data_IF_837355205060
#
_entry.id   IF_837355205060
#
_cell.length_a   1.000
_cell.length_b   1.000
_cell.length_c   1.000
_cell.angle_alpha   90.00
_cell.angle_beta   90.00
_cell.angle_gamma   90.00
#
_symmetry.space_group_name_H-M   'P 1'
#
loop_
_entity.id
_entity.type
_entity.pdbx_description
1 polymer ?
#
# COMPACT_ATOMS: atom_id res chain seq x y z
N UNK A 1 -2.82 26.61 -18.65
CA UNK A 1 -3.63 25.65 -19.53
C UNK A 1 -3.01 24.22 -20.18
N UNK A 2 -2.15 24.77 -20.73
CA UNK A 2 -1.04 23.47 -21.48
C UNK A 2 -1.03 22.51 -20.24
N UNK A 3 -0.58 22.79 -19.50
CA UNK A 3 0.11 21.82 -17.94
C UNK A 3 -1.32 20.96 -17.43
N UNK A 4 -2.19 21.92 -17.30
CA UNK A 4 -3.76 21.28 -16.71
C UNK A 4 -3.83 20.39 -18.12
N UNK A 5 -4.24 20.27 -19.03
CA UNK A 5 -4.20 19.76 -20.07
C UNK A 5 -3.12 18.41 -19.99
N UNK A 6 -1.86 18.42 -19.87
CA UNK A 6 -0.82 17.33 -20.14
C UNK A 6 -1.27 16.53 -18.67
N UNK A 7 -1.31 16.99 -17.46
CA UNK A 7 -1.40 16.48 -16.19
C UNK A 7 -3.11 15.61 -16.84
N UNK A 8 -4.15 15.84 -17.67
CA UNK A 8 -5.26 14.80 -17.60
C UNK A 8 -5.23 14.26 -19.14
N UNK A 9 -4.24 14.50 -19.83
CA UNK A 9 -3.72 13.92 -20.59
C UNK A 9 -2.68 12.47 -20.13
N UNK A 10 -1.84 12.31 -19.19
CA UNK A 10 -1.31 11.21 -18.35
C UNK A 10 -2.49 10.96 -17.73
N UNK A 11 -3.41 11.87 -17.30
CA UNK A 11 -4.52 10.52 -16.30
C UNK A 11 -5.18 9.98 -17.11
N UNK A 12 -5.40 9.80 -18.17
CA UNK A 12 -6.00 9.10 -19.14
C UNK A 12 -5.53 7.90 -19.78
N UNK A 13 -4.22 8.15 -19.86
CA UNK A 13 -2.72 7.48 -19.92
C UNK A 13 -2.32 6.10 -19.00
N UNK A 14 -2.29 6.64 -17.98
CA UNK A 14 -2.35 5.94 -16.99
C UNK A 14 -3.41 4.85 -16.45
N UNK A 15 -4.75 5.44 -16.87
CA UNK A 15 -6.11 4.86 -16.89
C UNK A 15 -5.88 3.43 -17.77
N UNK A 16 -5.41 4.36 -18.85
CA UNK A 16 -5.52 3.61 -20.29
C UNK A 16 -4.66 1.83 -20.26
N UNK A 17 -3.47 2.60 -19.49
CA UNK A 17 -2.47 1.70 -19.46
C UNK A 17 -2.53 0.68 -18.25
N UNK A 18 -3.69 0.91 -16.99
CA UNK A 18 -4.09 -0.85 -16.22
C UNK A 18 -5.19 -1.36 -16.72
N UNK A 19 -6.08 -0.47 -17.55
CA UNK A 19 -7.12 -1.34 -18.26
C UNK A 19 -6.32 -2.23 -19.44
N UNK A 20 -5.38 -1.95 -19.75
CA UNK A 20 -4.91 -2.57 -21.01
C UNK A 20 -3.98 -3.33 -20.80
N UNK A 21 -3.40 -3.83 -19.38
CA UNK A 21 -2.77 -4.56 -19.25
C UNK A 21 -3.55 -5.72 -18.20
N UNK A 22 -4.37 -5.51 -17.60
CA UNK A 22 -5.70 -6.00 -17.42
C UNK A 22 -6.43 -7.02 -18.24
N UNK A 23 -6.72 -6.62 -19.43
CA UNK A 23 -7.44 -7.28 -20.44
C UNK A 23 -6.23 -7.63 -21.18
N UNK A 24 -4.99 -7.99 -21.31
CA UNK A 24 -3.88 -8.33 -21.78
C UNK A 24 -3.61 -10.14 -22.03
N UNK A 25 -3.70 -10.48 -22.86
CA UNK A 25 -3.57 -12.17 -22.70
C UNK A 25 -2.41 -12.90 -21.44
N UNK A 26 -1.86 -12.31 -21.17
CA UNK A 26 -1.16 -12.33 -19.97
C UNK A 26 -1.92 -13.36 -18.62
N UNK A 27 -2.87 -12.39 -18.63
CA UNK A 27 -3.62 -12.94 -17.41
C UNK A 27 -5.00 -13.79 -17.53
N UNK A 28 -5.22 -14.42 -18.79
CA UNK A 28 -6.21 -15.12 -19.12
C UNK A 28 -7.44 -15.12 -18.81
N UNK A 29 -7.84 -13.58 -18.71
CA UNK A 29 -9.25 -13.78 -17.96
C UNK A 29 -9.67 -13.74 -18.72
N UNK A 30 -11.26 -14.60 -18.53
CA UNK A 30 -12.55 -14.75 -19.72
C UNK A 30 -13.32 -13.51 -19.33
N UNK A 31 -13.19 -12.88 -18.63
CA UNK A 31 -14.15 -11.81 -18.51
C UNK A 31 -13.37 -10.43 -18.83
N UNK A 32 -13.62 -9.19 -19.98
CA UNK A 32 -13.26 -8.31 -20.33
C UNK A 32 -13.75 -7.51 -19.13
N UNK A 33 -12.91 -6.54 -18.80
CA UNK A 33 -13.06 -5.95 -17.66
C UNK A 33 -13.26 -4.12 -18.45
N UNK A 34 -13.90 -3.32 -18.52
CA UNK A 34 -14.09 -2.29 -18.80
C UNK A 34 -14.16 -1.08 -18.10
N UNK A 35 -13.97 -1.12 -16.78
CA UNK A 35 -13.41 -0.10 -15.94
C UNK A 35 -12.46 -0.30 -14.88
N UNK A 36 -11.52 1.11 -14.52
CA UNK A 36 -10.53 0.72 -13.43
C UNK A 36 -11.37 0.63 -12.04
N UNK A 37 -12.22 1.06 -11.92
CA UNK A 37 -12.96 0.19 -10.55
C UNK A 37 -13.40 -0.83 -10.80
N UNK A 38 -13.58 -1.62 -11.85
CA UNK A 38 -13.60 -3.49 -11.75
C UNK A 38 -12.69 -4.03 -11.90
N UNK A 39 -11.69 -3.50 -12.41
CA UNK A 39 -10.19 -3.87 -12.33
C UNK A 39 -9.76 -3.69 -10.96
N UNK A 40 -9.87 -3.01 -10.28
CA UNK A 40 -9.30 -3.13 -9.00
C UNK A 40 -10.36 -3.82 -7.67
N UNK A 41 -11.28 -4.15 -7.94
CA UNK A 41 -11.97 -5.11 -7.30
C UNK A 41 -12.18 -6.21 -7.65
N UNK A 42 -10.93 -6.45 -8.76
CA UNK A 42 -10.99 -8.20 -8.87
C UNK A 42 -9.31 -8.61 -9.08
N UNK A 43 -8.71 -7.77 -8.28
CA UNK A 43 -7.15 -8.09 -8.79
C UNK A 43 -6.32 -8.20 -7.56
N UNK A 44 -6.10 -9.31 -7.11
CA UNK A 44 -4.98 -9.87 -6.45
C UNK A 44 -3.64 -9.79 -6.48
N UNK A 45 -2.34 -10.15 -6.22
CA UNK A 45 -1.28 -10.80 -5.58
C UNK A 45 -0.45 -10.58 -7.80
N UNK A 46 -1.25 -11.04 -8.56
CA UNK A 46 -0.59 -11.19 -9.90
C UNK A 46 -0.32 -9.48 -10.56
N UNK A 47 -1.64 -8.68 -9.74
CA UNK A 47 -1.32 -7.39 -10.49
C UNK A 47 -0.88 -6.19 -9.72
N UNK A 48 0.17 -6.27 -8.77
CA UNK A 48 0.94 -5.26 -8.52
C UNK A 48 2.14 -5.69 -9.24
N UNK A 49 2.79 -6.96 -9.61
CA UNK A 49 3.54 -7.30 -10.18
C UNK A 49 3.65 -6.91 -11.70
N UNK A 50 2.05 -6.89 -12.37
CA UNK A 50 1.62 -6.33 -13.23
C UNK A 50 1.60 -4.53 -13.52
N UNK A 51 1.59 -3.64 -12.18
CA UNK A 51 1.33 -2.46 -12.14
C UNK A 51 3.11 -1.92 -12.05
N UNK A 52 3.69 -2.78 -11.47
CA UNK A 52 5.33 -2.73 -11.57
C UNK A 52 5.95 -3.19 -12.88
N UNK A 53 5.35 -3.86 -13.64
CA UNK A 53 5.74 -4.26 -14.89
C UNK A 53 5.60 -3.42 -16.03
N UNK A 54 3.88 -3.53 -16.12
CA UNK A 54 2.95 -2.60 -17.36
C UNK A 54 2.84 -1.26 -16.74
N UNK A 55 3.57 -0.24 -15.60
CA UNK A 55 3.63 1.08 -15.92
C UNK A 55 4.74 1.28 -16.89
N UNK A 56 5.19 0.34 -18.12
CA UNK A 56 5.98 1.00 -19.38
C UNK A 56 6.09 2.26 -19.60
N UNK A 57 5.38 3.10 -18.72
CA UNK A 57 5.94 4.70 -18.46
C UNK A 57 7.59 4.61 -18.08
N UNK A 58 8.27 3.64 -17.24
CA UNK A 58 9.36 3.60 -16.92
C UNK A 58 10.33 2.95 -18.37
N UNK A 59 10.43 3.83 -19.38
CA UNK A 59 10.87 4.05 -20.51
C UNK A 59 12.31 3.46 -20.20
N UNK A 60 12.71 4.05 -18.71
CA UNK A 60 14.32 3.44 -18.05
C UNK A 60 13.98 2.27 -17.04
N UNK A 61 13.30 1.17 -16.77
CA UNK A 61 13.94 0.36 -16.14
C UNK A 61 15.23 -0.03 -15.76
N UNK A 62 16.00 0.81 -15.12
CA UNK A 62 17.53 0.80 -15.32
C UNK A 62 17.75 -0.18 -13.86
N UNK A 63 18.13 -1.53 -13.75
CA UNK A 63 18.16 -2.55 -12.68
C UNK A 63 19.43 -1.92 -11.70
N UNK A 64 20.13 -0.77 -12.25
CA UNK A 64 20.94 -0.28 -11.58
C UNK A 64 20.82 0.85 -10.49
N UNK A 65 19.50 1.74 -11.12
CA UNK A 65 19.03 2.94 -10.07
C UNK A 65 18.14 2.06 -8.88
N UNK A 66 17.70 0.83 -8.92
CA UNK A 66 17.43 0.00 -7.82
C UNK A 66 17.99 -0.47 -6.97
N UNK A 67 19.23 -0.52 -7.26
CA UNK A 67 20.19 -1.59 -6.19
C UNK A 67 20.39 -1.36 -4.80
N UNK A 68 19.89 -0.09 -4.21
CA UNK A 68 19.49 0.65 -3.21
C UNK A 68 18.09 0.80 -2.25
N UNK A 69 16.96 0.19 -3.33
CA UNK A 69 15.49 -0.31 -3.24
C UNK A 69 15.14 -1.70 -3.42
N UNK A 70 15.17 -1.87 -2.36
CA UNK A 70 14.53 -3.69 -2.34
C UNK A 70 13.00 -3.87 -2.36
N UNK A 71 12.90 -3.75 -3.89
CA UNK A 71 11.47 -3.92 -4.22
C UNK A 71 10.80 -5.80 -3.94
N UNK A 72 11.89 -6.50 -3.46
CA UNK A 72 11.09 -7.74 -2.81
C UNK A 72 10.55 -7.65 -1.33
N UNK A 73 11.45 -6.97 -0.80
CA UNK A 73 11.19 -6.92 0.43
C UNK A 73 9.82 -5.53 0.99
N UNK A 74 9.57 -4.67 -0.55
CA UNK A 74 8.61 -3.68 -0.30
C UNK A 74 7.51 -4.30 -0.72
N UNK A 75 7.25 -5.61 -1.22
CA UNK A 75 6.38 -6.06 -1.75
C UNK A 75 5.83 -7.37 -0.72
N UNK A 76 6.86 -8.06 -0.11
CA UNK A 76 6.69 -9.22 0.99
C UNK A 76 5.98 -8.45 2.22
N UNK A 77 6.37 -7.06 2.55
CA UNK A 77 5.68 -6.03 3.34
C UNK A 77 4.28 -5.49 2.87
N UNK A 78 3.96 -5.28 1.69
CA UNK A 78 2.47 -4.98 1.75
C UNK A 78 1.60 -6.24 1.37
N UNK A 79 2.61 -7.18 1.18
CA UNK A 79 1.37 -8.49 1.41
C UNK A 79 0.82 -9.11 2.54
N UNK A 80 2.27 -9.15 3.31
CA UNK A 80 2.25 -8.90 4.75
C UNK A 80 1.28 -8.43 5.31
N UNK A 81 0.92 -7.15 5.14
CA UNK A 81 0.21 -5.96 5.62
C UNK A 81 -0.99 -6.52 5.15
N UNK A 82 -1.04 -6.79 3.50
CA UNK A 82 -2.44 -7.13 3.21
C UNK A 82 -3.26 -8.13 3.91
N UNK A 83 -2.61 -9.45 3.88
CA UNK A 83 -3.45 -10.59 4.47
C UNK A 83 -4.05 -10.51 6.29
N UNK A 84 -2.71 -9.50 7.04
CA UNK A 84 -2.48 -9.08 7.92
C UNK A 84 -4.08 -8.44 8.58
N UNK A 85 -4.25 -7.31 7.79
CA UNK A 85 -5.35 -6.60 7.47
C UNK A 85 -6.95 -7.13 7.39
N UNK A 86 -6.63 -7.82 6.55
CA UNK A 86 -7.99 -9.02 6.13
C UNK A 86 -8.15 -9.55 7.16
N UNK A 87 -7.09 -10.40 8.04
CA UNK A 87 -7.46 -11.15 9.21
C UNK A 87 -7.95 -10.47 10.20
N UNK A 88 -7.65 -9.19 10.27
CA UNK A 88 -8.04 -8.11 11.31
C UNK A 88 -9.51 -8.12 11.16
N UNK A 89 -9.78 -7.83 9.97
CA UNK A 89 -11.48 -7.50 9.67
C UNK A 89 -12.13 -9.56 10.06
N UNK A 90 -11.35 -10.18 9.74
CA UNK A 90 -12.53 -11.46 9.97
C UNK A 90 -12.65 -11.81 11.42
N UNK A 91 -11.52 -11.07 12.03
CA UNK A 91 -11.86 -11.11 13.49
C UNK A 91 -12.99 -10.30 14.62
N UNK A 92 -12.86 -9.09 13.55
CA UNK A 92 -14.08 -8.41 14.08
C UNK A 92 -15.46 -8.64 13.09
N UNK A 93 -15.02 -10.20 12.60
CA UNK A 93 -16.51 -10.01 11.90
C UNK A 93 -17.16 -9.45 11.06
N UNK A 94 -16.38 -8.58 10.14
CA UNK A 94 -16.32 -7.73 9.14
C UNK A 94 -17.36 -8.20 8.09
N UNK A 95 -18.21 -8.06 7.10
CA UNK A 95 -18.87 -8.51 6.09
C UNK A 95 -17.23 -8.64 4.91
N UNK A 96 -18.00 -9.35 3.68
CA UNK A 96 -16.65 -9.81 2.61
C UNK A 96 -16.53 -8.70 2.13
N UNK A 97 -17.03 -7.55 1.72
CA UNK A 97 -16.96 -6.33 0.64
C UNK A 97 -15.78 -5.43 1.92
N UNK A 98 -15.96 -5.16 3.02
CA UNK A 98 -15.14 -4.83 3.95
C UNK A 98 -13.53 -5.59 3.84
N UNK A 99 -13.67 -6.88 4.31
CA UNK A 99 -12.49 -7.97 4.39
C UNK A 99 -11.84 -7.20 3.00
N UNK A 100 -12.21 -7.72 2.02
CA UNK A 100 -11.53 -7.33 0.66
C UNK A 100 -10.87 -5.87 0.86
N UNK A 101 -11.67 -4.62 0.85
CA UNK A 101 -11.25 -3.47 0.65
C UNK A 101 -10.04 -3.21 1.75
N UNK A 102 -10.32 -4.12 3.18
CA UNK A 102 -8.52 -4.59 4.16
C UNK A 102 -7.22 -4.90 3.18
N UNK A 103 -8.23 -5.71 2.33
CA UNK A 103 -6.85 -6.63 1.79
C UNK A 103 -6.02 -5.82 0.38
N UNK A 104 -7.08 -5.18 0.07
CA UNK A 104 -6.56 -4.26 -1.22
C UNK A 104 -6.04 -3.53 -0.96
N UNK A 105 -6.80 -2.23 0.15
CA UNK A 105 -5.79 -1.40 0.68
C UNK A 105 -4.70 -1.68 1.75
N UNK A 106 -4.49 -3.02 2.40
CA UNK A 106 -3.53 -3.20 2.53
C UNK A 106 -2.18 -3.75 1.74
N UNK A 107 -2.53 -4.06 0.80
CA UNK A 107 -1.73 -4.74 -0.57
C UNK A 107 -1.34 -3.47 -1.16
N UNK A 108 -2.12 -2.24 -1.15
CA UNK A 108 -1.99 -1.20 -1.79
C UNK A 108 -1.29 0.18 -1.31
N UNK A 109 -0.97 0.10 0.04
CA UNK A 109 -0.84 1.44 1.13
C UNK A 109 0.14 2.00 0.79
N UNK A 110 1.54 1.51 0.46
CA UNK A 110 2.97 1.81 0.27
C UNK A 110 2.67 1.82 -1.50
N UNK A 111 1.92 1.95 -2.38
CA UNK A 111 2.41 2.02 -3.82
C UNK A 111 3.07 3.06 -4.27
N UNK A 112 2.70 4.03 -3.45
CA UNK A 112 3.24 5.54 -3.43
C UNK A 112 4.62 5.59 -3.21
N UNK A 113 5.62 5.11 -2.67
CA UNK A 113 6.95 4.28 -2.65
C UNK A 113 7.33 3.98 -4.20
N UNK A 114 6.91 3.21 -4.94
CA UNK A 114 7.11 2.42 -6.46
C UNK A 114 7.02 3.89 -7.36
N UNK A 115 6.30 5.09 -6.81
CA UNK A 115 5.99 6.33 -8.10
C UNK A 115 6.80 6.88 -7.37
N UNK A 116 7.26 7.18 -6.48
CA UNK A 116 8.46 8.23 -5.91
C UNK A 116 10.07 7.61 -6.20
N UNK A 117 10.67 6.38 -5.95
CA UNK A 117 11.69 5.78 -6.01
C UNK A 117 11.70 5.44 -7.99
N UNK A 118 10.85 5.42 -8.48
CA UNK A 118 11.01 4.62 -10.39
C UNK A 118 11.01 6.64 -11.23
N UNK A 119 9.90 7.53 -10.34
CA UNK A 119 10.57 8.65 -11.43
C UNK A 119 11.47 9.36 -10.54
N UNK A 120 11.92 9.37 -9.34
CA UNK A 120 13.14 9.93 -8.71
C UNK A 120 14.22 9.55 -8.33
N UNK A 121 14.59 8.40 -8.59
CA UNK A 121 15.14 7.28 -7.54
C UNK A 121 16.72 7.54 -7.04
N UNK A 122 17.25 8.53 -7.56
CA UNK A 122 18.57 9.20 -6.65
C UNK A 122 18.07 10.48 -5.62
N UNK A 123 16.83 11.20 -5.45
CA UNK A 123 15.95 11.76 -4.52
C UNK A 123 16.06 10.89 -3.41
N UNK A 124 14.88 9.37 -4.06
CA UNK A 124 14.32 8.54 -3.19
C UNK A 124 15.36 7.98 -2.53
N UNK A 125 16.41 7.86 -2.67
CA UNK A 125 17.76 7.46 -2.12
C UNK A 125 18.18 8.33 -1.23
N UNK A 126 18.34 9.43 -1.13
CA UNK A 126 18.37 10.00 -0.30
C UNK A 126 17.47 10.34 1.07
N UNK A 127 15.95 9.88 0.67
CA UNK A 127 15.15 9.94 1.77
C UNK A 127 15.61 8.69 2.85
N UNK A 128 15.88 7.38 1.78
CA UNK A 128 16.23 6.17 2.34
C UNK A 128 17.17 6.32 3.35
N UNK A 129 18.85 7.14 2.81
CA UNK A 129 19.83 7.46 3.49
C UNK A 129 19.62 8.49 4.71
N UNK A 130 18.78 9.01 4.66
CA UNK A 130 18.59 9.88 6.16
C UNK A 130 17.47 9.31 6.74
N UNK A 131 16.74 8.08 6.49
CA UNK A 131 16.60 7.02 7.18
C UNK A 131 16.82 6.55 8.24
N UNK A 132 17.93 6.06 7.37
CA UNK A 132 18.81 4.76 8.08
C UNK A 132 19.88 5.44 8.63
N UNK A 133 19.99 6.58 8.70
CA UNK A 133 20.95 7.64 9.52
C UNK A 133 20.17 8.30 10.74
N UNK A 134 18.90 8.04 10.85
CA UNK A 134 17.96 8.22 11.65
C UNK A 134 17.79 9.52 12.51
N UNK A 135 17.69 10.35 11.08
CA UNK A 135 17.21 11.56 10.62
C UNK A 135 15.57 11.91 10.78
N UNK A 136 14.68 10.64 10.64
CA UNK A 136 13.01 10.63 11.01
C UNK A 136 12.69 9.28 10.78
N UNK A 137 11.22 9.27 10.27
CA UNK A 137 10.79 8.44 9.96
C UNK A 137 10.84 8.81 8.14
N UNK A 138 10.06 7.95 7.82
CA UNK A 138 10.01 7.24 5.97
C UNK A 138 9.41 8.20 5.65
N UNK A 139 8.29 8.91 6.22
CA UNK A 139 7.26 9.95 5.84
C UNK A 139 7.82 11.28 6.57
N UNK A 140 8.48 11.82 7.87
CA UNK A 140 9.05 12.71 7.67
C UNK A 140 10.11 12.89 6.69
N UNK A 141 10.92 11.94 5.98
CA UNK A 141 12.06 12.28 5.05
C UNK A 141 11.34 12.75 3.82
N UNK A 142 10.02 11.56 2.70
CA UNK A 142 9.55 12.31 1.52
C UNK A 142 8.70 13.63 2.16
N UNK A 143 8.31 13.95 3.42
CA UNK A 143 7.96 15.64 3.59
C UNK A 143 8.88 16.47 3.27
N UNK A 144 9.88 16.03 3.83
CA UNK A 144 11.34 17.05 3.72
C UNK A 144 11.96 17.20 2.42
N UNK A 145 12.08 15.82 1.63
CA UNK A 145 12.30 15.77 0.27
C UNK A 145 11.64 16.65 -1.00
N UNK A 146 10.54 16.14 -0.44
CA UNK A 146 9.55 15.61 -1.80
C UNK A 146 8.14 16.48 -1.81
N UNK A 147 8.35 16.96 -0.35
CA UNK A 147 6.71 17.90 -0.15
C UNK A 147 5.96 17.55 -0.06
N UNK A 148 5.73 15.83 -0.01
CA UNK A 148 4.73 15.21 -0.14
C UNK A 148 5.11 13.49 0.49
N UNK A 149 4.20 12.61 0.71
CA UNK A 149 4.55 11.55 1.23
C UNK A 149 3.86 10.55 0.36
N UNK A 150 4.56 9.44 0.50
CA UNK A 150 4.21 8.08 0.01
C UNK A 150 2.44 7.69 -0.43
N UNK A 151 1.97 7.97 0.81
CA UNK A 151 0.43 7.89 1.30
C UNK A 151 -0.40 8.99 0.65
N UNK A 152 0.15 10.12 0.13
CA UNK A 152 -0.58 11.18 -0.18
C UNK A 152 -0.49 10.43 -1.82
N UNK A 153 0.81 10.59 -2.49
CA UNK A 153 1.10 10.16 -3.67
C UNK A 153 0.40 8.81 -4.08
N UNK A 154 -0.07 7.77 -3.39
CA UNK A 154 -0.34 6.82 -3.35
C UNK A 154 -2.06 6.54 -3.51
N UNK A 155 -2.75 7.34 -2.67
CA UNK A 155 -3.88 7.51 -2.45
C UNK A 155 -4.65 9.05 -3.41
N UNK A 156 -3.68 9.22 -4.55
CA UNK A 156 -3.79 10.40 -5.45
C UNK A 156 -3.64 9.38 -6.50
N UNK A 157 -3.15 8.40 -7.26
CA UNK A 157 -3.45 7.75 -7.66
C UNK A 157 -4.08 6.70 -7.85
N UNK A 158 -4.79 6.07 -6.70
CA UNK A 158 -5.87 5.10 -6.79
C UNK A 158 -7.19 6.19 -6.84
N UNK A 159 -7.30 7.21 -6.59
CA UNK A 159 -8.09 8.14 -6.84
C UNK A 159 -8.47 8.31 -7.89
N UNK A 160 -7.56 8.15 -8.87
CA UNK A 160 -7.09 8.57 -10.13
C UNK A 160 -8.06 7.04 -11.10
N UNK A 161 -7.42 6.30 -10.49
CA UNK A 161 -7.75 4.62 -10.69
C UNK A 161 -9.26 4.58 -10.43
N UNK A 162 -10.00 5.21 -9.97
CA UNK A 162 -11.49 5.03 -9.67
C UNK A 162 -11.47 4.25 -8.32
N UNK A 163 -10.29 3.31 -7.65
CA UNK A 163 -10.53 3.04 -6.23
C UNK A 163 -11.72 3.26 -5.35
N UNK A 164 -12.06 2.72 -4.43
CA UNK A 164 -13.22 2.90 -3.82
C UNK A 164 -12.82 3.50 -2.34
N UNK A 165 -13.49 4.91 -2.65
CA UNK A 165 -13.34 5.34 -1.48
C UNK A 165 -12.49 5.28 -0.05
N UNK A 166 -13.12 4.05 0.49
CA UNK A 166 -12.82 3.55 1.54
C UNK A 166 -11.14 3.05 1.53
N UNK A 167 -10.59 2.16 0.65
CA UNK A 167 -9.58 1.97 0.14
C UNK A 167 -8.64 3.09 -0.36
N UNK A 168 -9.02 4.42 -1.23
CA UNK A 168 -8.31 5.42 -0.97
C UNK A 168 -7.83 6.16 0.28
N UNK A 169 -8.96 6.12 0.73
CA UNK A 169 -9.15 6.22 3.07
C UNK A 169 -7.85 5.44 3.36
N UNK A 170 -7.98 4.48 3.20
CA UNK A 170 -7.05 3.77 4.07
C UNK A 170 -5.48 3.86 3.74
N UNK A 171 -5.22 4.04 2.72
CA UNK A 171 -4.11 4.14 1.86
C UNK A 171 -3.67 5.67 2.27
N UNK A 172 -4.54 7.08 2.26
CA UNK A 172 -4.27 7.97 2.70
C UNK A 172 -3.91 8.26 3.83
N UNK A 173 -4.38 7.41 5.13
CA UNK A 173 -4.34 8.23 6.28
C UNK A 173 -3.54 6.73 6.94
N UNK A 174 -2.98 5.85 6.64
CA UNK A 174 -2.15 4.78 7.46
C UNK A 174 -1.45 5.20 8.32
N UNK A 175 -0.55 6.41 7.80
CA UNK A 175 0.20 6.99 9.50
C UNK A 175 0.22 7.94 9.85
N UNK A 176 -1.51 8.66 9.53
CA UNK A 176 -2.23 9.82 10.47
C UNK A 176 -2.95 9.24 10.67
N UNK A 177 -4.24 8.28 11.29
CA UNK A 177 -5.12 7.65 10.99
C UNK A 177 -6.49 9.03 12.47
N UNK A 178 -5.67 9.09 13.21
CA UNK A 178 -6.52 10.08 13.74
C UNK A 178 -6.55 11.23 13.44
N UNK A 179 -6.78 11.52 11.94
CA UNK A 179 -6.75 12.44 11.58
C UNK A 179 -8.23 12.24 10.99
N UNK A 180 -8.97 10.99 10.89
CA UNK A 180 -9.87 10.24 10.60
C UNK A 180 -10.65 10.82 11.94
N UNK A 181 -12.14 11.19 11.80
CA UNK A 181 -12.87 11.10 12.88
C UNK A 181 -14.04 10.21 13.10
N UNK A 182 -14.25 8.64 12.20
CA UNK A 182 -15.08 8.12 11.98
C UNK A 182 -14.28 7.09 13.38
N UNK A 183 -15.76 6.49 14.02
CA UNK A 183 -15.63 5.83 14.94
C UNK A 183 -16.02 3.81 14.81
N UNK A 184 -15.30 3.52 15.55
CA UNK A 184 -15.27 1.87 15.18
C UNK A 184 -14.10 1.05 14.21
N UNK A 185 -15.01 -0.04 13.45
CA UNK A 185 -14.39 -0.47 12.52
C UNK A 185 -13.98 -0.29 11.48
N UNK A 186 -12.96 -0.15 10.69
CA UNK A 186 -12.88 0.63 9.08
C UNK A 186 -11.60 -0.52 8.50
N UNK A 187 -11.57 -0.27 7.36
CA UNK A 187 -10.35 -0.84 6.31
C UNK A 187 -8.76 0.41 6.69
N UNK A 188 -9.77 1.70 7.57
CA UNK A 188 -8.46 2.26 7.83
C UNK A 188 -7.64 1.78 9.05
N UNK A 189 -8.62 1.35 10.10
CA UNK A 189 -8.15 0.77 11.36
C UNK A 189 -7.36 -0.21 10.83
N UNK A 190 -7.41 -1.24 10.41
CA UNK A 190 -7.30 -2.88 9.90
C UNK A 190 -5.81 -2.18 9.51
N UNK A 191 -5.73 -1.61 7.99
CA UNK A 191 -4.36 -1.64 7.44
C UNK A 191 -3.36 -0.54 8.59
N UNK A 192 -3.96 0.72 9.47
CA UNK A 192 -2.90 1.36 10.89
C UNK A 192 -1.90 0.45 11.24
N UNK A 193 -3.19 -0.74 12.05
CA UNK A 193 -2.75 -1.76 12.68
C UNK A 193 -1.88 -2.78 12.53
N UNK A 194 -2.44 -3.36 11.20
CA UNK A 194 -1.53 -4.65 10.62
C UNK A 194 -0.10 -3.92 9.91
N UNK A 195 -0.15 -2.92 9.22
CA UNK A 195 1.16 -1.93 8.94
C UNK A 195 2.16 -2.39 10.15
N UNK A 196 1.81 -1.71 11.32
CA UNK A 196 2.09 -1.43 12.77
C UNK A 196 2.81 -2.82 13.09
N UNK A 197 1.97 -3.70 12.88
CA UNK A 197 2.48 -4.77 13.12
C UNK A 197 3.25 -5.93 12.36
N UNK A 198 3.01 -6.02 11.48
CA UNK A 198 4.12 -6.28 10.21
C UNK A 198 5.53 -6.08 10.71
N UNK A 199 5.40 -4.65 10.80
CA UNK A 199 7.09 -4.25 11.30
C UNK A 199 7.34 -4.48 12.67
N UNK A 200 6.39 -4.96 13.47
CA UNK A 200 6.72 -5.58 14.65
C UNK A 200 7.21 -7.07 14.98
N UNK A 201 6.74 -7.82 13.99
CA UNK A 201 6.69 -9.34 13.86
C UNK A 201 7.47 -9.89 12.68
N UNK A 202 7.76 -8.54 11.64
CA UNK A 202 8.53 -9.05 10.67
C UNK A 202 9.62 -7.67 10.63
N UNK A 203 10.57 -8.28 11.43
CA UNK A 203 12.18 -7.00 11.48
C UNK A 203 12.85 -7.15 10.59
N UNK A 204 12.62 -6.18 9.23
CA UNK A 204 13.33 -6.14 8.29
C UNK A 204 14.77 -5.38 8.68
N UNK A 205 14.64 -4.38 9.35
CA UNK A 205 15.88 -3.75 9.92
C UNK A 205 15.26 -3.14 11.52
N UNK A 206 16.92 -3.15 12.17
CA UNK A 206 16.68 -2.73 13.86
C UNK A 206 16.70 -0.91 13.55
N UNK A 207 17.22 -0.46 12.95
CA UNK A 207 17.59 0.81 12.29
C UNK A 207 16.64 1.88 11.88
N UNK A 208 15.23 1.52 11.50
CA UNK A 208 14.17 2.41 10.82
C UNK A 208 13.77 2.98 11.81
N UNK A 209 13.67 4.36 11.98
CA UNK A 209 12.26 4.57 12.80
C UNK A 209 11.05 4.50 11.54
N UNK A 210 10.46 3.82 12.92
CA UNK A 210 8.85 3.36 12.61
C UNK A 210 7.53 4.00 12.89
N UNK A 211 6.81 4.58 12.25
CA UNK A 211 5.69 5.26 12.98
C UNK A 211 4.90 4.40 13.73
N UNK A 212 4.84 4.71 15.33
CA UNK A 212 3.98 4.34 16.29
C UNK A 212 2.30 4.23 16.01
N UNK A 213 1.62 2.86 16.56
CA UNK A 213 -0.05 2.90 16.53
C UNK A 213 0.03 3.93 17.09
N UNK A 214 -0.97 4.41 16.37
CA UNK A 214 -1.86 6.06 17.15
C UNK A 214 -2.74 5.05 18.40
N UNK A 215 -2.84 4.98 19.16
CA UNK A 215 -3.28 4.99 20.44
C UNK A 215 -4.29 5.63 20.96
N UNK A 216 -4.39 6.90 20.78
CA UNK A 216 -5.73 7.57 20.44
C UNK A 216 -6.51 7.32 19.57
N UNK A 217 -6.50 7.04 18.41
CA UNK A 217 -7.29 6.10 17.39
C UNK A 217 -7.63 5.15 17.75
N UNK A 218 -6.86 4.40 18.30
CA UNK A 218 -7.02 2.92 18.62
C UNK A 218 -8.23 2.98 19.86
N UNK A 219 -8.03 3.93 21.07
CA UNK A 219 -8.57 4.30 21.70
C UNK A 219 -10.09 4.63 21.23
N UNK A 220 -10.39 5.35 20.27
CA UNK A 220 -11.26 6.41 19.93
C UNK A 220 -12.16 5.64 18.79
N UNK A 221 -11.84 4.03 18.37
CA UNK A 221 -12.29 3.32 17.99
C UNK A 221 -13.21 2.50 18.44
N UNK A 222 -13.08 2.74 19.57
CA UNK A 222 -13.37 1.37 20.75
C UNK A 222 -13.00 -0.18 20.47
N UNK A 223 -11.80 -0.09 19.89
CA UNK A 223 -11.30 -1.62 19.95
C UNK A 223 -10.17 -1.70 20.52
N UNK A 224 -9.54 -0.85 21.13
CA UNK A 224 -7.99 -1.00 21.87
C UNK A 224 -7.90 -2.18 22.61
N UNK A 225 -8.79 -2.59 23.49
CA UNK A 225 -8.99 -4.01 24.06
C UNK A 225 -8.37 -5.27 22.94
N UNK A 226 -8.83 -5.08 21.66
CA UNK A 226 -9.06 -6.59 20.91
C UNK A 226 -7.56 -6.30 20.31
N UNK A 227 -6.49 -5.18 20.72
CA UNK A 227 -5.07 -5.31 19.75
C UNK A 227 -4.35 -6.74 19.98
N UNK A 228 -4.61 -7.70 21.45
CA UNK A 228 -3.96 -8.93 21.75
C UNK A 228 -4.53 -10.24 20.89
N UNK A 229 -5.86 -9.44 20.79
CA UNK A 229 -6.32 -10.72 19.63
C UNK A 229 -6.10 -10.74 18.23
N UNK A 230 -5.89 -9.21 17.76
CA UNK A 230 -4.99 -9.09 16.29
C UNK A 230 -3.60 -9.86 16.34
N UNK A 231 -3.38 -8.98 17.00
CA UNK A 231 -1.39 -9.72 17.60
C UNK A 231 -1.84 -11.26 16.90
N UNK A 232 -2.36 -12.08 17.48
CA UNK A 232 -1.93 -13.60 17.77
C UNK A 232 -2.59 -13.79 16.26
N UNK A 233 -3.52 -13.17 15.92
CA UNK A 233 -4.11 -13.89 14.63
C UNK A 233 -3.30 -12.93 13.74
N UNK A 234 -2.61 -12.02 13.56
CA UNK A 234 -1.28 -12.04 12.74
C UNK A 234 -0.36 -12.50 12.61
N UNK A 235 -0.26 -12.86 13.95
CA UNK A 235 1.32 -13.75 13.67
C UNK A 235 0.96 -14.93 13.23
N UNK A 236 -0.10 -15.48 13.05
CA UNK A 236 -0.80 -17.29 12.63
C UNK A 236 -0.50 -17.27 11.23
N UNK A 237 -1.45 -16.19 10.87
CA UNK A 237 -0.74 -15.46 9.01
C UNK A 237 0.36 -15.52 8.78
N UNK A 238 1.02 -15.66 9.63
CA UNK A 238 3.12 -15.04 8.82
C UNK A 238 2.98 -16.82 9.41
N UNK A 239 3.05 -17.57 9.92
CA UNK A 239 3.73 -18.51 9.99
C UNK A 239 3.08 -20.14 9.09
N UNK A 240 1.34 -19.42 8.73
CA UNK A 240 0.89 -20.35 7.51
C UNK A 240 1.66 -20.06 5.95
N UNK A 241 2.27 -18.64 5.98
CA UNK A 241 2.48 -18.08 5.03
C UNK A 241 3.79 -18.52 4.50
N UNK A 242 4.85 -18.89 5.66
CA UNK A 242 5.91 -19.22 5.51
C UNK A 242 6.30 -20.80 5.00
N UNK A 243 4.96 -21.67 5.49
CA UNK A 243 4.75 -23.54 5.31
C UNK A 243 4.31 -23.17 3.12
N UNK A 244 3.72 -21.69 2.70
CA UNK A 244 3.51 -22.15 1.71
C UNK A 244 4.43 -22.11 0.44
N UNK A 245 5.73 -20.76 0.79
CA UNK A 245 6.34 -20.68 -0.10
C UNK A 245 7.96 -21.49 0.18
N UNK A 246 7.96 -22.81 0.76
CA UNK A 246 8.99 -23.75 0.95
C UNK A 246 8.66 -25.06 -0.05
N UNK A 247 7.76 -25.52 -0.85
CA UNK A 247 7.82 -26.08 -1.63
C UNK A 247 7.87 -25.57 -3.27
#
# INVERSE_FOLDING_TARGET
MREVSALIAQDVGMAAGVLKLVNSAFFGLRVHVSSPAHAVNLLGLDVVKALVLGVGLFGRFDKDAFRDFDLEKLWSHCLGTARMAREIAVQEGAENDVRESCYIAGLLHDVGKLVMATNFPELYLEVIRACQAGQGTILDMEQHFFGASHAEVGAYLLGLWGVEDEVVRAVYRHHEPGRDRRAGFSPLLAVHTANRLEHELVVISHDYAINPLDELYLAASGLASRLPVWRTACQAVLDQGRDDDGT
#
